data_IF_355019699348
#
_entry.id   IF_355019699348
#
_cell.length_a   1.000
_cell.length_b   1.000
_cell.length_c   1.000
_cell.angle_alpha   90.00
_cell.angle_beta   90.00
_cell.angle_gamma   90.00
#
_symmetry.space_group_name_H-M   'P 1'
#
loop_
_entity.id
_entity.type
_entity.pdbx_description
1 polymer ?
#
# COMPACT_ATOMS: atom_id res chain seq x y z
N UNK A 1 -48.85 2.55 17.99
CA UNK A 1 -48.20 2.33 16.92
C UNK A 1 -47.10 3.71 16.35
N UNK A 2 -45.99 3.16 16.28
CA UNK A 2 -44.97 4.58 15.63
C UNK A 2 -45.46 4.94 14.45
N UNK A 3 -45.71 6.07 14.44
CA UNK A 3 -46.51 6.95 13.46
C UNK A 3 -44.95 6.90 11.73
N UNK A 4 -45.68 6.32 10.99
CA UNK A 4 -45.39 6.17 9.40
C UNK A 4 -44.06 7.23 9.48
N UNK A 5 -43.92 8.40 9.90
CA UNK A 5 -43.21 9.28 9.89
C UNK A 5 -42.21 9.28 10.80
N UNK A 6 -42.00 8.42 11.96
CA UNK A 6 -40.80 7.93 12.86
C UNK A 6 -40.15 6.66 12.40
N UNK A 7 -40.98 6.05 11.22
CA UNK A 7 -40.39 4.98 10.79
C UNK A 7 -39.44 5.62 9.67
N UNK A 8 -39.91 6.60 8.61
CA UNK A 8 -38.87 7.28 7.96
C UNK A 8 -37.93 7.67 8.42
N UNK A 9 -38.12 8.20 9.74
CA UNK A 9 -36.43 8.82 10.43
C UNK A 9 -35.93 8.07 11.16
N UNK A 10 -36.25 7.00 11.39
CA UNK A 10 -35.34 6.16 12.20
C UNK A 10 -34.42 5.29 10.69
N UNK A 11 -35.32 4.95 9.73
CA UNK A 11 -34.72 4.56 8.39
C UNK A 11 -33.31 5.77 7.97
N UNK A 12 -33.92 7.12 8.16
CA UNK A 12 -32.89 7.95 7.74
C UNK A 12 -31.88 8.04 8.48
N UNK A 13 -31.79 7.43 9.80
CA UNK A 13 -30.88 7.45 10.56
C UNK A 13 -30.29 6.40 10.67
N UNK A 14 -30.39 4.82 10.74
CA UNK A 14 -29.38 3.90 10.23
C UNK A 14 -28.62 4.19 8.65
N UNK A 15 -29.47 4.67 8.07
CA UNK A 15 -28.73 4.77 6.79
C UNK A 15 -27.54 6.06 6.80
N UNK A 16 -27.52 7.17 7.20
CA UNK A 16 -26.40 8.63 8.01
C UNK A 16 -25.43 7.13 8.85
N UNK A 17 -25.95 6.34 9.65
CA UNK A 17 -24.68 5.93 10.19
C UNK A 17 -23.87 4.92 9.42
N UNK A 18 -24.51 4.19 8.48
CA UNK A 18 -24.18 3.29 7.77
C UNK A 18 -22.70 4.07 6.72
N UNK A 19 -23.37 5.35 6.44
CA UNK A 19 -22.44 6.39 5.49
C UNK A 19 -21.70 6.48 6.21
N UNK A 20 -21.52 7.01 7.23
CA UNK A 20 -20.67 7.29 8.28
C UNK A 20 -19.28 6.48 8.68
N UNK A 21 -19.85 4.93 8.94
CA UNK A 21 -19.28 3.94 9.05
C UNK A 21 -18.40 3.79 7.38
N UNK A 22 -18.98 3.63 6.32
CA UNK A 22 -18.22 3.10 5.45
C UNK A 22 -17.45 4.31 5.13
N UNK A 23 -17.99 5.58 5.02
CA UNK A 23 -16.52 6.94 5.01
C UNK A 23 -15.53 6.55 6.02
N UNK A 24 -15.42 6.36 7.16
CA UNK A 24 -14.34 6.27 8.47
C UNK A 24 -13.40 4.70 7.65
N UNK A 25 -14.11 3.65 7.17
CA UNK A 25 -13.30 2.53 6.43
C UNK A 25 -12.55 3.12 5.54
N UNK A 26 -12.94 3.78 4.55
CA UNK A 26 -12.27 4.51 3.53
C UNK A 26 -11.48 5.42 3.61
N UNK A 27 -11.54 6.35 5.05
CA UNK A 27 -10.89 7.33 5.34
C UNK A 27 -9.40 6.40 6.35
N UNK A 28 -9.82 5.50 6.50
CA UNK A 28 -8.63 4.34 7.11
C UNK A 28 -7.30 3.25 6.59
N UNK A 29 -8.42 3.31 5.36
CA UNK A 29 -7.12 2.36 4.00
C UNK A 29 -5.94 3.69 3.86
N UNK A 30 -6.40 4.69 3.51
CA UNK A 30 -5.55 5.50 3.10
C UNK A 30 -5.00 7.00 3.94
N UNK A 31 -5.74 6.82 5.18
CA UNK A 31 -5.44 7.73 6.23
C UNK A 31 -6.20 8.88 6.33
N UNK A 32 -6.75 9.69 7.19
CA UNK A 32 -7.59 10.98 7.10
C UNK A 32 -6.01 12.03 6.34
N UNK A 33 -5.02 12.23 6.88
CA UNK A 33 -4.13 13.08 6.09
C UNK A 33 -3.87 13.44 4.76
N UNK A 34 -3.83 11.82 3.98
CA UNK A 34 -3.76 11.54 3.09
C UNK A 34 -5.03 12.01 1.84
N UNK A 35 -6.21 12.03 2.49
CA UNK A 35 -6.95 12.98 1.89
C UNK A 35 -7.51 14.20 1.65
N UNK A 36 -7.02 14.61 3.10
CA UNK A 36 -6.64 16.52 3.40
C UNK A 36 -5.58 17.23 2.51
N UNK A 37 -4.26 16.22 2.31
CA UNK A 37 -3.38 17.25 1.27
C UNK A 37 -3.97 16.51 0.56
N UNK A 38 -3.97 15.40 -0.46
CA UNK A 38 -4.45 15.08 -1.96
C UNK A 38 -5.42 16.24 -2.48
N UNK A 39 -5.94 16.80 -1.67
CA UNK A 39 -7.21 17.66 -2.64
C UNK A 39 -8.19 16.83 -2.83
N UNK A 40 -8.19 15.44 -2.86
CA UNK A 40 -9.27 14.75 -4.18
C UNK A 40 -10.72 14.69 -3.85
N UNK A 41 -11.50 15.32 -4.60
CA UNK A 41 -12.48 15.49 -4.39
C UNK A 41 -13.25 14.04 -4.09
N UNK A 42 -12.93 12.93 -4.26
CA UNK A 42 -13.21 11.24 -3.94
C UNK A 42 -12.42 10.38 -3.60
N UNK A 43 -12.96 9.35 -2.98
CA UNK A 43 -12.37 8.62 -2.80
C UNK A 43 -11.56 8.19 -4.14
N UNK A 44 -12.36 7.65 -4.93
CA UNK A 44 -11.82 6.80 -6.16
C UNK A 44 -10.81 7.58 -6.34
N UNK A 45 -10.77 9.36 -7.20
CA UNK A 45 -9.74 10.00 -7.37
C UNK A 45 -8.18 10.25 -6.49
N UNK A 46 -8.74 10.01 -5.20
CA UNK A 46 -7.58 9.83 -4.29
C UNK A 46 -6.54 8.18 -4.15
N UNK A 47 -7.35 7.42 -4.62
CA UNK A 47 -6.78 5.71 -5.07
C UNK A 47 -5.99 6.26 -6.39
N UNK A 48 -6.30 6.96 -7.58
CA UNK A 48 -5.83 7.16 -8.48
C UNK A 48 -4.67 7.87 -8.58
N UNK A 49 -4.50 9.01 -7.46
CA UNK A 49 -3.45 9.82 -7.13
C UNK A 49 -2.76 9.16 -6.57
N UNK A 50 -2.70 8.27 -6.13
CA UNK A 50 -1.43 7.19 -5.50
C UNK A 50 -0.83 6.30 -6.83
N UNK A 51 -1.58 6.23 -7.47
CA UNK A 51 -1.11 5.34 -9.24
C UNK A 51 -0.10 6.31 -9.68
N UNK A 52 -0.50 7.46 -9.39
CA UNK A 52 -0.32 8.95 -10.69
C UNK A 52 0.97 9.49 -10.01
N UNK A 53 1.08 9.15 -8.35
CA UNK A 53 2.61 10.27 -7.36
C UNK A 53 3.86 9.91 -8.13
N UNK A 54 4.73 10.76 -9.27
CA UNK A 54 5.62 10.52 -9.22
C UNK A 54 7.10 9.81 -8.37
N UNK A 55 6.48 9.83 -6.99
CA UNK A 55 7.40 9.45 -6.15
C UNK A 55 7.24 7.90 -5.59
N UNK A 56 6.18 6.94 -6.38
CA UNK A 56 5.82 5.95 -6.23
C UNK A 56 5.72 5.22 -7.89
N UNK A 57 5.91 6.45 -8.69
CA UNK A 57 6.35 6.01 -10.35
C UNK A 57 7.91 5.82 -10.04
N UNK A 58 8.85 6.60 -9.46
CA UNK A 58 10.44 6.55 -9.65
C UNK A 58 10.67 5.13 -9.39
N UNK A 59 10.14 4.28 -8.16
CA UNK A 59 10.57 2.85 -8.19
C UNK A 59 10.00 2.10 -9.58
N UNK A 60 9.05 2.65 -10.01
CA UNK A 60 8.57 1.23 -11.26
C UNK A 60 9.06 2.24 -12.59
N UNK A 61 10.88 2.50 -12.74
CA UNK A 61 11.64 1.57 -13.86
C UNK A 61 11.47 0.53 -13.28
N UNK A 62 10.20 -0.36 -13.94
CA UNK A 62 10.56 -1.88 -14.05
C UNK A 62 12.08 -2.07 -14.46
N UNK A 63 12.09 -2.80 -13.04
CA UNK A 63 13.70 -3.18 -13.33
C UNK A 63 13.78 -4.15 -14.01
N UNK A 64 14.66 -3.96 -15.20
CA UNK A 64 14.73 -5.06 -16.49
C UNK A 64 15.70 -6.16 -15.83
N UNK A 65 15.07 -6.48 -14.43
CA UNK A 65 15.23 -8.21 -14.17
C UNK A 65 15.03 -8.97 -15.36
N UNK A 66 16.15 -9.80 -15.74
CA UNK A 66 16.14 -10.93 -16.30
C UNK A 66 14.62 -12.11 -15.39
N UNK A 67 14.19 -12.94 -16.09
CA UNK A 67 13.31 -14.10 -15.33
C UNK A 67 14.27 -14.73 -14.29
N UNK A 68 15.62 -15.17 -14.49
CA UNK A 68 16.15 -15.71 -13.64
C UNK A 68 16.82 -14.72 -12.39
N UNK A 69 17.11 -13.96 -12.44
CA UNK A 69 17.12 -13.02 -11.61
C UNK A 69 15.87 -12.53 -10.45
N UNK A 70 14.63 -12.70 -11.02
CA UNK A 70 13.28 -12.48 -10.46
C UNK A 70 13.30 -13.18 -10.09
N UNK A 71 13.84 -15.47 -10.37
CA UNK A 71 13.23 -16.31 -9.48
C UNK A 71 14.28 -16.50 -8.52
N UNK A 72 15.58 -15.49 -8.57
CA UNK A 72 16.75 -15.64 -7.10
C UNK A 72 15.74 -14.88 -6.07
N UNK A 73 15.35 -13.61 -6.48
CA UNK A 73 14.89 -12.59 -5.59
C UNK A 73 13.90 -13.52 -4.84
N UNK A 74 12.71 -14.36 -5.52
CA UNK A 74 11.75 -15.22 -5.15
C UNK A 74 11.91 -16.61 -3.97
N UNK A 75 13.30 -16.32 -4.32
CA UNK A 75 13.77 -17.89 -3.77
C UNK A 75 14.32 -17.14 -2.78
N UNK A 76 14.59 -16.09 -2.62
CA UNK A 76 15.40 -15.20 -1.22
C UNK A 76 14.35 -14.76 -0.42
N UNK A 77 13.48 -14.27 -1.07
CA UNK A 77 12.24 -13.73 -0.09
C UNK A 77 11.50 -14.87 0.64
N UNK A 78 11.08 -16.25 -0.06
CA UNK A 78 10.70 -17.32 0.67
C UNK A 78 11.90 -18.10 1.46
N UNK A 79 12.40 -18.29 1.43
CA UNK A 79 13.95 -18.39 2.50
C UNK A 79 14.32 -17.32 3.97
N UNK A 80 13.19 -16.18 3.58
CA UNK A 80 12.86 -15.59 5.13
C UNK A 80 11.93 -15.78 6.10
N UNK A 81 12.59 -16.07 7.46
CA UNK A 81 11.92 -15.66 8.58
C UNK A 81 11.52 -14.97 9.08
N UNK A 82 10.55 -14.56 9.64
CA UNK A 82 10.24 -14.06 10.92
C UNK A 82 10.81 -14.50 11.94
N UNK A 83 11.49 -13.55 13.08
CA UNK A 83 12.37 -14.10 14.58
C UNK A 83 11.16 -13.40 15.62
N UNK A 84 10.24 -12.71 15.01
CA UNK A 84 9.63 -11.60 16.09
C UNK A 84 9.91 -10.21 16.39
N UNK A 85 11.55 -9.89 15.78
CA UNK A 85 12.21 -8.64 15.84
C UNK A 85 12.29 -8.08 14.42
N UNK A 86 12.51 -8.81 13.12
CA UNK A 86 13.25 -8.99 12.16
C UNK A 86 13.29 -9.90 10.98
N UNK A 87 13.34 -9.65 10.04
CA UNK A 87 13.47 -10.84 8.64
C UNK A 87 14.60 -11.47 9.15
N UNK A 88 14.87 -12.68 9.20
CA UNK A 88 15.90 -13.22 9.13
C UNK A 88 16.01 -14.18 7.96
N UNK A 89 17.78 -14.60 7.50
CA UNK A 89 17.64 -15.63 6.23
C UNK A 89 19.21 -16.02 6.80
N UNK A 90 19.44 -17.59 6.10
CA UNK A 90 20.65 -18.05 7.01
C UNK A 90 21.53 -18.08 6.01
N UNK A 91 21.77 -17.28 4.77
CA UNK A 91 23.12 -17.20 4.20
C UNK A 91 22.52 -15.46 3.91
N UNK A 92 22.41 -14.67 4.62
CA UNK A 92 22.69 -13.33 4.46
C UNK A 92 24.11 -12.68 3.95
N UNK A 93 24.83 -13.49 4.28
CA UNK A 93 26.52 -12.72 3.29
C UNK A 93 26.11 -12.93 2.41
N UNK A 94 26.02 -14.32 1.19
CA UNK A 94 25.59 -14.57 0.00
C UNK A 94 24.82 -13.37 -0.69
N UNK A 95 23.53 -13.27 0.12
CA UNK A 95 22.36 -12.56 -0.49
C UNK A 95 22.83 -11.02 -0.71
N UNK A 96 23.50 -10.41 0.52
CA UNK A 96 23.75 -9.32 0.64
C UNK A 96 24.47 -8.82 -0.91
N UNK A 97 25.95 -9.90 -0.39
CA UNK A 97 26.53 -9.71 -1.92
C UNK A 97 25.77 -10.16 -3.22
N UNK A 98 24.93 -10.38 -3.44
CA UNK A 98 24.22 -10.80 -4.74
C UNK A 98 23.87 -9.88 -5.04
N UNK A 99 22.73 -9.34 -4.04
CA UNK A 99 21.99 -8.07 -4.13
C UNK A 99 23.06 -6.68 -4.34
N UNK A 100 24.17 -6.68 -3.87
CA UNK A 100 25.19 -5.66 -3.92
C UNK A 100 25.48 -5.53 -5.67
N UNK A 101 25.28 -6.15 -6.38
CA UNK A 101 25.48 -5.87 -7.49
C UNK A 101 24.26 -5.19 -8.64
N UNK A 102 22.88 -5.01 -8.21
CA UNK A 102 22.32 -4.04 -8.17
C UNK A 102 22.20 -2.65 -7.91
N UNK A 103 23.45 -2.29 -6.89
CA UNK A 103 23.24 -0.76 -6.47
C UNK A 103 24.46 -0.28 -7.77
N UNK A 104 23.58 0.75 -8.44
CA UNK A 104 23.92 1.43 -9.42
C UNK A 104 25.07 2.69 -9.13
N UNK A 105 26.09 2.05 -8.19
CA UNK A 105 27.28 3.26 -7.86
C UNK A 105 28.33 2.56 -7.40
N UNK A 106 28.98 1.67 -7.82
CA UNK A 106 30.42 1.65 -8.08
C UNK A 106 31.15 2.44 -9.43
N UNK A 107 31.17 3.20 -8.92
CA UNK A 107 32.51 4.49 -9.83
C UNK A 107 31.83 5.72 -11.01
N UNK A 108 31.35 6.51 -10.31
CA UNK A 108 31.71 7.62 -11.09
C UNK A 108 33.24 8.81 -10.09
N UNK A 109 34.09 8.46 -10.59
CA UNK A 109 35.43 9.47 -9.88
C UNK A 109 34.99 10.71 -10.46
#
# INVERSE_FOLDING_TARGET
MASELEKLAELQRKLNERKRKARTKEYQKLGREFYRKSQAKTFAGAHQMLEHVPMFQQFAQKANLTDAQMQQLTTIADSMHWNGNFWQIEDLKNVSHWLAQFRTDQGQN
#
